data_IF_465004730816
#
_entry.id   IF_465004730816
#
_cell.length_a   1.000
_cell.length_b   1.000
_cell.length_c   1.000
_cell.angle_alpha   90.00
_cell.angle_beta   90.00
_cell.angle_gamma   90.00
#
_symmetry.space_group_name_H-M   'P 1'
#
loop_
_entity.id
_entity.type
_entity.pdbx_description
1 polymer ?
#
# COMPACT_ATOMS: atom_id res chain seq x y z
N UNK A 1 -25.38 -37.56 10.40
CA UNK A 1 -25.90 -37.09 10.09
C UNK A 1 -25.63 -37.28 8.48
N UNK A 2 -26.38 -36.96 7.14
CA UNK A 2 -26.14 -37.05 5.93
C UNK A 2 -25.21 -36.91 5.20
N UNK A 3 -23.71 -37.26 4.92
CA UNK A 3 -22.76 -36.71 4.10
C UNK A 3 -23.41 -35.58 2.66
N UNK A 4 -22.74 -34.41 2.87
CA UNK A 4 -23.05 -33.52 1.99
C UNK A 4 -22.21 -33.83 0.88
N UNK A 5 -20.97 -34.77 0.44
CA UNK A 5 -20.53 -35.12 -0.56
C UNK A 5 -20.00 -36.32 -0.49
N UNK A 6 -19.24 -37.15 -1.46
CA UNK A 6 -18.19 -38.50 -1.05
C UNK A 6 -17.18 -38.11 -1.94
N UNK A 7 -15.84 -38.96 -1.88
CA UNK A 7 -14.99 -39.20 -2.84
C UNK A 7 -15.04 -39.87 -3.96
N UNK A 8 -14.13 -39.42 -4.69
CA UNK A 8 -14.50 -40.69 -5.87
C UNK A 8 -13.25 -42.12 -5.45
N UNK A 9 -13.66 -43.23 -5.91
CA UNK A 9 -12.64 -44.78 -5.69
C UNK A 9 -11.47 -44.46 -6.02
N UNK A 10 -11.30 -43.76 -7.42
CA UNK A 10 -9.94 -43.49 -7.96
C UNK A 10 -9.29 -42.43 -7.32
N UNK A 11 -7.97 -42.08 -7.09
CA UNK A 11 -7.12 -40.90 -7.73
C UNK A 11 -6.67 -40.12 -8.43
N UNK A 12 -6.58 -39.07 -8.67
CA UNK A 12 -5.95 -38.23 -9.74
C UNK A 12 -4.38 -37.99 -9.04
N UNK A 13 -2.81 -38.83 -9.60
CA UNK A 13 -1.80 -38.54 -8.81
C UNK A 13 -1.28 -37.16 -9.31
N UNK A 14 -0.94 -36.12 -8.58
CA UNK A 14 -0.20 -35.14 -8.84
C UNK A 14 0.84 -35.07 -9.42
N UNK A 15 1.76 -34.02 -9.69
CA UNK A 15 2.93 -33.80 -9.96
C UNK A 15 3.82 -33.68 -8.27
N UNK A 16 3.22 -33.16 -7.77
CA UNK A 16 3.82 -33.08 -6.50
C UNK A 16 3.52 -34.76 -5.33
N UNK A 17 3.38 -35.33 -6.09
CA UNK A 17 3.25 -36.70 -5.69
C UNK A 17 2.41 -37.06 -4.42
N UNK A 18 1.07 -36.28 -4.93
CA UNK A 18 -0.23 -36.22 -3.83
C UNK A 18 -1.25 -36.86 -4.72
N UNK A 19 -2.17 -37.98 -3.75
CA UNK A 19 -3.00 -38.72 -4.43
C UNK A 19 -4.43 -37.74 -3.98
N UNK A 20 -5.05 -37.17 -5.13
CA UNK A 20 -6.10 -36.44 -4.91
C UNK A 20 -7.77 -37.17 -5.67
N UNK A 21 -8.67 -36.97 -5.07
CA UNK A 21 -9.99 -37.64 -5.03
C UNK A 21 -10.84 -36.61 -5.56
N UNK A 22 -11.76 -36.72 -6.40
CA UNK A 22 -12.77 -35.92 -6.99
C UNK A 22 -13.45 -36.05 -5.66
N UNK A 23 -14.60 -35.22 -5.64
CA UNK A 23 -15.57 -34.22 -4.51
C UNK A 23 -16.60 -34.72 -5.16
N UNK A 24 -17.48 -35.71 -4.99
CA UNK A 24 -19.14 -35.88 -6.03
C UNK A 24 -20.14 -35.42 -4.78
N UNK A 25 -21.53 -34.62 -5.12
CA UNK A 25 -22.76 -33.87 -4.48
C UNK A 25 -22.97 -35.26 -4.17
N UNK A 26 -23.73 -35.51 -2.75
CA UNK A 26 -24.74 -36.30 -2.14
C UNK A 26 -26.02 -35.90 -2.34
N UNK A 27 -26.00 -34.44 -2.11
CA UNK A 27 -27.63 -33.61 -1.82
C UNK A 27 -27.40 -32.42 -3.18
N UNK A 28 -28.82 -31.68 -2.43
CA UNK A 28 -28.59 -30.06 -3.13
C UNK A 28 -28.14 -29.45 -1.94
N UNK A 29 -27.74 -28.19 -2.06
CA UNK A 29 -26.93 -26.97 -1.17
C UNK A 29 -26.58 -26.00 -2.53
N UNK A 30 -27.11 -24.78 -1.70
CA UNK A 30 -26.42 -23.49 -2.63
C UNK A 30 -26.66 -23.63 -4.34
N UNK A 31 -25.79 -23.54 -4.96
CA UNK A 31 -26.04 -23.77 -6.02
C UNK A 31 -25.46 -25.31 -6.93
N UNK A 32 -25.04 -25.86 -5.62
CA UNK A 32 -24.50 -27.57 -6.28
C UNK A 32 -26.16 -28.51 -6.35
N UNK A 33 -25.60 -29.33 -7.16
CA UNK A 33 -26.79 -30.51 -7.30
C UNK A 33 -26.57 -31.63 -6.99
N UNK A 34 -27.30 -33.02 -6.10
CA UNK A 34 -26.90 -33.72 -6.04
C UNK A 34 -26.42 -34.73 -7.60
N UNK A 35 -25.20 -35.48 -7.38
CA UNK A 35 -24.87 -35.93 -8.29
C UNK A 35 -23.47 -35.12 -9.12
N UNK A 36 -23.77 -33.68 -8.67
CA UNK A 36 -22.46 -32.61 -9.51
C UNK A 36 -21.24 -33.00 -8.70
N UNK A 37 -20.01 -32.88 -9.80
CA UNK A 37 -18.40 -33.10 -9.71
C UNK A 37 -17.99 -31.85 -9.55
N UNK A 38 -17.28 -32.00 -8.33
CA UNK A 38 -16.32 -30.82 -8.12
C UNK A 38 -15.16 -31.36 -8.33
N UNK A 39 -14.52 -30.37 -7.64
CA UNK A 39 -12.93 -30.11 -7.59
C UNK A 39 -12.30 -31.52 -7.26
N UNK A 40 -10.79 -31.51 -6.65
CA UNK A 40 -9.88 -31.84 -5.81
C UNK A 40 -9.33 -32.03 -4.66
N UNK A 41 -9.68 -32.88 -3.34
CA UNK A 41 -8.94 -33.05 -2.09
C UNK A 41 -7.81 -34.15 -1.87
N UNK A 42 -7.42 -34.04 -0.62
CA UNK A 42 -6.66 -34.86 -0.87
C UNK A 42 -7.01 -36.32 -0.08
N UNK A 43 -8.21 -35.49 1.26
CA UNK A 43 -8.73 -36.20 1.77
C UNK A 43 -10.42 -35.53 2.59
N UNK A 44 -11.59 -36.43 3.48
CA UNK A 44 -12.80 -35.51 3.42
C UNK A 44 -11.97 -34.34 4.74
N UNK A 45 -10.95 -34.38 5.44
CA UNK A 45 -10.66 -33.60 6.33
C UNK A 45 -10.45 -31.95 5.71
N UNK A 46 -10.54 -32.07 4.40
CA UNK A 46 -9.95 -30.44 3.13
C UNK A 46 -11.08 -29.88 3.07
N UNK A 47 -12.41 -30.27 2.89
CA UNK A 47 -13.43 -29.53 2.95
C UNK A 47 -14.96 -30.39 3.73
N UNK A 48 -15.31 -29.39 4.27
CA UNK A 48 -16.28 -29.18 5.01
C UNK A 48 -17.69 -29.73 4.63
N UNK A 49 -18.11 -30.93 5.90
CA UNK A 49 -19.72 -31.62 5.24
C UNK A 49 -20.78 -30.81 5.86
N UNK A 50 -20.13 -29.37 6.29
CA UNK A 50 -21.49 -28.64 6.94
C UNK A 50 -20.90 -27.24 6.10
N UNK A 51 -22.04 -26.37 6.18
CA UNK A 51 -22.31 -25.29 5.34
C UNK A 51 -22.38 -25.40 3.45
N UNK A 52 -21.89 -24.35 2.73
CA UNK A 52 -22.50 -24.52 1.61
C UNK A 52 -20.96 -24.09 0.71
N UNK A 53 -19.86 -24.49 1.68
CA UNK A 53 -18.48 -24.38 1.10
C UNK A 53 -18.32 -25.63 -0.28
N UNK A 54 -17.55 -25.42 -1.45
CA UNK A 54 -17.46 -26.19 -2.18
C UNK A 54 -16.30 -25.90 -3.29
N UNK A 55 -15.82 -26.73 -3.79
CA UNK A 55 -14.46 -27.00 -4.84
C UNK A 55 -14.91 -27.41 -5.64
N UNK A 56 -14.92 -26.20 -6.78
CA UNK A 56 -15.46 -26.07 -8.05
C UNK A 56 -14.13 -26.39 -9.24
N UNK A 57 -14.76 -27.29 -10.81
CA UNK A 57 -13.53 -27.04 -11.76
C UNK A 57 -12.33 -28.31 -11.45
N UNK A 58 -11.06 -27.56 -11.55
CA UNK A 58 -10.06 -28.03 -11.50
C UNK A 58 -9.21 -27.91 -10.29
N UNK A 59 -9.89 -26.98 -9.38
CA UNK A 59 -9.02 -26.34 -8.22
C UNK A 59 -8.92 -27.59 -7.41
N UNK A 60 -7.86 -27.01 -6.58
CA UNK A 60 -7.39 -28.43 -5.57
C UNK A 60 -6.74 -28.26 -4.42
N UNK A 61 -7.49 -28.88 -3.12
CA UNK A 61 -6.87 -28.94 -1.83
C UNK A 61 -6.69 -30.06 -1.34
N UNK A 62 -5.59 -29.80 -0.81
CA UNK A 62 -4.59 -31.04 0.14
C UNK A 62 -3.66 -30.57 0.76
N UNK A 63 -3.09 -31.30 1.51
CA UNK A 63 -2.36 -31.15 3.10
C UNK A 63 -3.47 -31.00 3.73
N UNK A 64 -2.87 -29.97 4.93
CA UNK A 64 -3.56 -29.76 5.99
C UNK A 64 -4.77 -28.74 5.48
N UNK A 65 -5.15 -27.74 4.82
CA UNK A 65 -5.77 -27.17 3.90
C UNK A 65 -7.16 -27.59 4.26
N UNK A 66 -7.93 -26.38 4.67
CA UNK A 66 -9.59 -26.88 5.46
C UNK A 66 -10.78 -25.56 4.79
N UNK A 67 -11.12 -25.93 4.00
CA UNK A 67 -12.13 -25.26 3.42
C UNK A 67 -13.71 -25.25 4.26
N UNK A 68 -14.22 -24.33 4.64
CA UNK A 68 -15.27 -24.38 5.37
C UNK A 68 -16.19 -23.52 5.55
N UNK A 69 -17.54 -23.13 6.21
CA UNK A 69 -18.67 -22.22 6.07
C UNK A 69 -18.73 -22.10 4.27
N UNK A 70 -19.39 -21.16 3.78
CA UNK A 70 -19.60 -20.84 2.41
C UNK A 70 -18.49 -20.91 1.34
N UNK A 71 -17.23 -21.04 1.96
CA UNK A 71 -16.33 -20.40 0.95
C UNK A 71 -16.50 -21.50 -0.58
N UNK A 72 -16.12 -20.75 -1.91
CA UNK A 72 -16.13 -21.44 -3.11
C UNK A 72 -14.44 -21.40 -3.46
N UNK A 73 -13.84 -22.29 -4.18
CA UNK A 73 -12.78 -22.86 -4.62
C UNK A 73 -12.76 -22.92 -6.26
N UNK A 74 -12.31 -22.11 -6.88
CA UNK A 74 -12.90 -22.50 -8.60
C UNK A 74 -11.54 -22.29 -9.48
N UNK A 75 -12.11 -22.78 -10.80
CA UNK A 75 -11.12 -22.87 -11.98
C UNK A 75 -9.80 -23.51 -11.70
N UNK A 76 -8.30 -23.40 -11.27
CA UNK A 76 -7.06 -23.66 -11.09
C UNK A 76 -6.71 -23.84 -9.41
N UNK A 77 -7.23 -22.52 -8.81
CA UNK A 77 -6.88 -22.58 -7.91
C UNK A 77 -6.43 -23.59 -7.06
N UNK A 78 -5.53 -23.44 -6.19
CA UNK A 78 -4.98 -24.22 -5.21
C UNK A 78 -4.80 -23.96 -3.78
N UNK A 79 -4.74 -24.91 -2.95
CA UNK A 79 -5.18 -24.36 -1.30
C UNK A 79 -4.03 -25.55 -0.67
N UNK A 80 -3.22 -25.50 0.12
CA UNK A 80 -2.44 -26.36 0.55
C UNK A 80 -1.59 -25.68 1.28
N UNK A 81 -0.69 -26.59 2.47
CA UNK A 81 -0.30 -26.32 3.65
C UNK A 81 -1.43 -26.33 4.66
N UNK A 82 -1.39 -25.66 5.66
CA UNK A 82 -2.17 -25.61 6.75
C UNK A 82 -2.90 -24.27 7.00
N UNK A 83 -3.52 -24.12 5.26
CA UNK A 83 -4.34 -23.06 5.29
C UNK A 83 -5.77 -23.15 5.26
N UNK A 84 -6.72 -22.06 5.55
CA UNK A 84 -7.43 -22.26 6.47
C UNK A 84 -8.54 -21.21 5.59
N UNK A 85 -9.66 -21.65 4.57
CA UNK A 85 -10.84 -20.64 3.67
C UNK A 85 -11.94 -21.14 4.61
N UNK A 86 -12.35 -19.48 5.08
CA UNK A 86 -13.69 -19.93 5.22
C UNK A 86 -14.95 -18.46 4.85
N UNK A 87 -16.02 -18.63 5.82
CA UNK A 87 -16.82 -17.87 5.92
C UNK A 87 -17.50 -17.42 4.23
N UNK A 88 -17.82 -16.15 3.24
CA UNK A 88 -17.90 -16.01 1.83
C UNK A 88 -16.57 -16.10 1.06
N UNK A 89 -15.52 -16.26 1.51
CA UNK A 89 -14.35 -16.59 0.50
C UNK A 89 -14.35 -17.22 -0.41
N UNK A 90 -13.82 -16.22 -1.53
CA UNK A 90 -13.66 -16.67 -3.00
C UNK A 90 -12.18 -16.52 -3.69
N UNK A 91 -11.92 -17.80 -3.77
CA UNK A 91 -10.47 -18.10 -4.51
C UNK A 91 -10.53 -19.06 -5.83
N UNK A 92 -9.87 -18.25 -6.57
CA UNK A 92 -10.17 -18.27 -7.99
C UNK A 92 -8.70 -18.25 -9.38
N UNK A 93 -9.81 -18.71 -10.11
CA UNK A 93 -8.19 -18.32 -11.39
C UNK A 93 -7.03 -19.39 -10.93
N UNK A 94 -5.90 -19.33 -11.20
CA UNK A 94 -4.60 -19.82 -10.79
C UNK A 94 -4.06 -19.56 -9.85
N UNK A 95 -5.18 -18.75 -8.21
CA UNK A 95 -4.20 -18.50 -7.33
C UNK A 95 -3.86 -19.53 -6.26
N UNK A 96 -2.43 -18.99 -6.00
CA UNK A 96 -2.22 -20.37 -5.04
C UNK A 96 -2.12 -19.33 -3.57
N UNK A 97 -2.59 -20.36 -2.52
CA UNK A 97 -2.67 -20.29 -1.15
C UNK A 97 -1.76 -21.50 -0.46
N UNK A 98 -0.57 -20.87 0.47
CA UNK A 98 0.12 -21.73 0.63
C UNK A 98 0.65 -21.53 2.13
N UNK A 99 0.89 -22.76 3.07
CA UNK A 99 1.46 -22.27 3.88
C UNK A 99 0.32 -22.11 5.28
N UNK A 100 0.83 -20.94 6.44
CA UNK A 100 -0.26 -21.03 7.57
C UNK A 100 -1.33 -19.63 7.10
N UNK A 101 -1.74 -20.09 5.54
CA UNK A 101 -2.69 -18.38 5.19
C UNK A 101 -4.14 -18.74 5.95
N UNK A 102 -4.76 -17.58 6.27
CA UNK A 102 -6.14 -17.64 6.50
C UNK A 102 -7.57 -16.70 6.06
N UNK A 103 -7.71 -17.21 5.43
CA UNK A 103 -8.71 -16.38 4.52
C UNK A 103 -10.20 -16.18 4.69
N UNK A 104 -11.10 -15.82 5.14
CA UNK A 104 -12.39 -15.39 5.80
C UNK A 104 -13.59 -14.02 5.28
N UNK A 105 -14.24 -13.93 5.79
CA UNK A 105 -15.34 -12.77 5.95
C UNK A 105 -15.65 -13.44 4.39
N UNK A 106 -15.57 -11.91 3.43
CA UNK A 106 -16.23 -11.59 1.78
C UNK A 106 -15.14 -12.16 0.99
N UNK A 107 -13.31 -12.19 1.58
CA UNK A 107 -11.98 -12.00 1.04
C UNK A 107 -12.04 -12.47 -0.83
N UNK A 108 -11.78 -11.93 -1.87
CA UNK A 108 -12.06 -12.28 -2.61
C UNK A 108 -10.52 -12.40 -3.22
N UNK A 109 -9.79 -13.61 -3.94
CA UNK A 109 -8.12 -13.58 -4.09
C UNK A 109 -9.11 -14.30 -5.60
N UNK A 110 -7.94 -14.32 -7.11
CA UNK A 110 -8.01 -14.38 -8.52
C UNK A 110 -6.78 -13.96 -9.30
N UNK A 111 -7.06 -14.38 -10.10
CA UNK A 111 -5.73 -14.34 -11.12
C UNK A 111 -4.61 -15.29 -10.40
N UNK A 112 -3.39 -14.90 -10.81
CA UNK A 112 -2.34 -15.44 -10.55
C UNK A 112 -1.50 -15.02 -9.06
N UNK A 113 -2.87 -14.82 -7.93
CA UNK A 113 -2.03 -14.08 -7.08
C UNK A 113 -1.40 -15.61 -5.81
N UNK A 114 -0.41 -14.79 -4.88
CA UNK A 114 0.09 -15.79 -4.63
C UNK A 114 0.38 -15.60 -2.98
N UNK A 115 -0.15 -16.53 -2.33
CA UNK A 115 -0.60 -15.59 -0.83
C UNK A 115 0.49 -17.00 -0.20
N UNK A 116 1.53 -16.66 0.53
CA UNK A 116 1.80 -17.81 1.71
C UNK A 116 2.22 -17.45 3.10
N UNK A 117 3.21 -17.94 3.61
CA UNK A 117 3.48 -17.50 4.94
C UNK A 117 2.54 -17.75 6.42
N UNK A 118 2.59 -16.70 7.11
CA UNK A 118 1.29 -16.38 8.35
C UNK A 118 0.80 -15.38 7.93
N UNK A 119 0.64 -15.10 6.25
CA UNK A 119 -0.81 -14.26 5.95
C UNK A 119 -2.40 -14.00 6.35
N UNK A 120 -3.24 -13.00 6.38
CA UNK A 120 -4.55 -13.17 6.83
C UNK A 120 -5.31 -11.86 6.10
N UNK A 121 -6.14 -12.57 5.78
CA UNK A 121 -7.19 -11.75 4.30
C UNK A 121 -8.16 -12.39 4.54
N UNK A 122 -9.07 -10.94 4.73
CA UNK A 122 -10.40 -10.57 5.20
C UNK A 122 -10.99 -9.55 4.94
N UNK A 123 -12.56 -8.94 5.33
CA UNK A 123 -12.99 -8.78 5.17
C UNK A 123 -14.07 -8.46 3.85
N UNK A 124 -13.74 -6.89 3.23
CA UNK A 124 -14.18 -7.31 2.01
C UNK A 124 -13.43 -6.94 0.71
N UNK A 125 -12.13 -7.71 1.27
CA UNK A 125 -10.52 -7.19 0.46
C UNK A 125 -10.55 -7.94 -1.11
N UNK A 126 -9.74 -7.13 -1.97
CA UNK A 126 -9.84 -8.00 -3.48
C UNK A 126 -8.58 -8.36 -3.79
N UNK A 127 -7.94 -9.15 -4.30
CA UNK A 127 -6.34 -9.22 -4.76
C UNK A 127 -6.44 -9.90 -5.87
N UNK A 128 -5.75 -9.83 -6.97
CA UNK A 128 -6.01 -9.65 -8.13
C UNK A 128 -4.86 -9.44 -9.12
N UNK A 129 -4.39 -10.27 -10.10
CA UNK A 129 -3.23 -9.91 -10.83
C UNK A 129 -2.32 -11.05 -10.36
N UNK A 130 -0.68 -10.62 -10.82
CA UNK A 130 0.06 -11.05 -10.11
C UNK A 130 0.75 -11.12 -9.04
N UNK A 131 -0.27 -10.41 -7.47
CA UNK A 131 0.16 -10.05 -6.36
C UNK A 131 0.88 -11.41 -6.05
N UNK A 132 1.56 -10.86 -5.05
CA UNK A 132 2.72 -11.81 -4.18
C UNK A 132 2.14 -11.08 -2.82
N UNK A 133 1.82 -12.12 -1.89
CA UNK A 133 2.22 -11.54 -0.60
C UNK A 133 2.63 -13.04 0.41
N UNK A 134 3.51 -12.58 1.29
CA UNK A 134 4.50 -13.50 2.58
C UNK A 134 4.55 -12.73 3.29
N UNK A 135 5.05 -13.47 4.11
CA UNK A 135 5.49 -12.96 5.66
C UNK A 135 4.18 -12.91 6.90
N UNK A 136 4.13 -12.16 7.47
CA UNK A 136 2.86 -11.85 8.54
C UNK A 136 2.14 -10.30 7.86
N UNK A 137 1.68 -11.02 6.96
CA UNK A 137 0.45 -9.40 6.50
C UNK A 137 -0.91 -9.65 7.03
N UNK A 138 -1.85 -8.82 7.16
CA UNK A 138 -2.82 -8.87 7.36
C UNK A 138 -3.95 -7.89 6.49
N UNK A 139 -4.32 -8.71 5.50
CA UNK A 139 -5.28 -7.56 4.61
C UNK A 139 -6.85 -7.52 4.99
N UNK A 140 -7.32 -6.41 5.38
CA UNK A 140 -8.47 -6.21 5.72
C UNK A 140 -9.73 -4.99 5.26
N UNK A 141 -10.66 -5.09 5.78
CA UNK A 141 -11.41 -4.19 4.84
C UNK A 141 -12.01 -4.06 3.51
N UNK A 142 -11.69 -3.12 3.34
CA UNK A 142 -12.37 -3.02 1.40
C UNK A 142 -10.91 -2.45 0.58
N UNK A 143 -9.83 -3.53 1.27
CA UNK A 143 -8.55 -3.00 0.73
C UNK A 143 -8.51 -3.65 -0.38
N UNK A 144 -7.39 -3.33 -1.83
CA UNK A 144 -7.41 -4.10 -3.25
C UNK A 144 -6.51 -3.56 -3.55
N UNK A 145 -5.84 -5.16 -3.68
CA UNK A 145 -4.36 -5.29 -4.21
C UNK A 145 -4.32 -5.93 -5.56
N UNK A 146 -3.79 -5.10 -6.28
CA UNK A 146 -3.69 -5.77 -7.57
C UNK A 146 -2.38 -5.53 -8.73
N UNK A 147 -2.44 -6.13 -9.78
CA UNK A 147 -1.56 -6.25 -10.87
C UNK A 147 -0.29 -6.93 -10.05
N UNK A 148 0.82 -6.29 -9.85
CA UNK A 148 2.28 -7.16 -9.71
C UNK A 148 2.86 -6.65 -8.48
N UNK A 149 1.84 -5.92 -7.73
CA UNK A 149 2.14 -5.38 -6.39
C UNK A 149 2.73 -6.66 -5.70
N UNK A 150 3.67 -6.32 -4.96
CA UNK A 150 4.71 -7.45 -3.85
C UNK A 150 4.45 -6.45 -2.45
N UNK A 151 4.14 -7.56 -1.32
CA UNK A 151 3.80 -7.28 0.44
C UNK A 151 4.70 -8.64 0.89
N UNK A 152 5.38 -7.75 1.58
CA UNK A 152 6.61 -8.66 2.43
C UNK A 152 6.42 -8.24 3.76
N UNK A 153 6.72 -9.26 4.84
CA UNK A 153 7.21 -8.58 5.68
C UNK A 153 5.60 -9.08 7.24
N UNK A 154 6.09 -7.88 7.58
CA UNK A 154 4.58 -7.55 9.52
C UNK A 154 4.23 -6.23 8.31
N UNK A 155 3.08 -6.41 7.80
CA UNK A 155 2.27 -5.60 7.21
C UNK A 155 0.69 -5.68 7.46
N UNK A 156 0.78 -4.25 8.04
CA UNK A 156 -1.17 -4.55 7.94
C UNK A 156 -1.46 -3.44 6.71
N UNK A 157 -2.22 -4.00 6.03
CA UNK A 157 -2.96 -3.18 4.79
C UNK A 157 -4.80 -3.05 5.14
N UNK A 158 -5.17 -1.80 5.48
CA UNK A 158 -6.90 -1.83 6.12
C UNK A 158 -7.47 -1.02 4.96
N UNK A 159 -9.03 -0.43 5.41
CA UNK A 159 -9.76 0.09 5.04
C UNK A 159 -9.73 0.06 3.62
N UNK A 160 -10.00 1.58 3.05
CA UNK A 160 -9.97 1.64 1.44
C UNK A 160 -8.77 1.40 0.99
N UNK A 161 -7.77 0.99 1.64
CA UNK A 161 -6.43 1.30 0.93
C UNK A 161 -6.38 0.52 -0.81
N UNK A 162 -5.89 0.92 -1.23
CA UNK A 162 -5.27 0.71 -3.07
C UNK A 162 -4.30 0.16 -2.88
N UNK A 163 -3.23 -0.62 -3.26
CA UNK A 163 -1.74 -1.51 -3.67
C UNK A 163 -2.15 -1.78 -5.15
N UNK A 164 -1.06 -1.49 -5.88
CA UNK A 164 -1.26 -1.82 -7.49
C UNK A 164 -0.21 -1.47 -8.59
N UNK A 165 -0.18 -1.94 -9.77
CA UNK A 165 1.23 -2.08 -10.40
C UNK A 165 1.70 -2.47 -9.86
N UNK A 166 3.53 -1.82 -9.95
CA UNK A 166 4.34 -2.93 -9.80
C UNK A 166 4.95 -2.34 -8.20
N UNK A 167 3.64 -1.85 -7.44
CA UNK A 167 4.57 -1.43 -5.90
C UNK A 167 4.85 -2.20 -5.05
N UNK A 168 5.69 -2.31 -4.23
CA UNK A 168 6.55 -3.12 -3.57
C UNK A 168 6.52 -2.32 -1.71
N UNK A 169 6.02 -3.52 -1.36
CA UNK A 169 5.63 -3.29 0.46
C UNK A 169 6.49 -4.35 0.98
N UNK A 170 7.30 -3.63 2.14
CA UNK A 170 8.72 -4.72 2.79
C UNK A 170 8.87 -4.24 4.31
N UNK A 171 8.86 -5.27 4.99
CA UNK A 171 9.39 -4.81 6.44
C UNK A 171 8.18 -4.71 7.70
N UNK A 172 7.75 -3.46 8.06
CA UNK A 172 7.00 -3.17 9.32
C UNK A 172 6.57 -1.85 8.97
N UNK A 173 5.39 -2.49 7.88
CA UNK A 173 4.57 -2.00 6.99
C UNK A 173 2.46 -1.26 7.17
N UNK A 174 2.31 -0.17 8.21
CA UNK A 174 1.10 0.25 7.72
C UNK A 174 0.29 1.03 7.11
N UNK A 175 -1.14 0.51 6.41
CA UNK A 175 -1.43 1.63 5.22
C UNK A 175 -2.92 0.77 5.42
N UNK A 176 -3.73 2.43 5.54
CA UNK A 176 -4.76 2.96 5.94
C UNK A 176 -5.66 3.62 5.19
N UNK A 177 -7.16 3.56 5.60
CA UNK A 177 -8.03 4.52 5.16
C UNK A 177 -8.00 4.79 4.01
N UNK A 178 -8.08 5.86 3.06
CA UNK A 178 -7.87 5.66 1.31
C UNK A 178 -6.59 6.07 0.80
N UNK A 179 -5.48 5.31 1.33
CA UNK A 179 -3.82 5.70 1.05
C UNK A 179 -4.27 4.54 -0.27
N UNK A 180 -3.51 4.97 -1.34
CA UNK A 180 -3.00 4.53 -2.47
C UNK A 180 -1.45 4.47 -3.10
N UNK A 181 -1.35 3.32 -3.07
CA UNK A 181 0.39 3.07 -3.13
C UNK A 181 0.43 2.17 -4.68
N UNK A 182 1.14 2.63 -5.88
CA UNK A 182 1.45 2.73 -7.38
C UNK A 182 2.42 2.80 -8.05
N UNK A 183 2.05 2.08 -9.78
CA UNK A 183 3.35 2.60 -10.16
C UNK A 183 4.93 1.81 -9.40
N UNK A 184 5.80 2.07 -9.63
CA UNK A 184 6.95 1.55 -8.94
C UNK A 184 7.22 1.83 -7.74
N UNK A 185 6.69 2.34 -6.90
CA UNK A 185 6.40 2.75 -5.59
C UNK A 185 7.18 1.52 -4.97
N UNK A 186 8.02 2.03 -4.06
CA UNK A 186 8.64 1.22 -2.95
C UNK A 186 9.10 1.58 -1.25
N UNK A 187 8.14 0.90 -0.98
CA UNK A 187 7.75 1.20 0.95
C UNK A 187 8.63 -0.10 1.92
N UNK A 188 9.88 0.47 2.52
CA UNK A 188 10.39 -0.48 2.82
C UNK A 188 10.50 -0.11 4.72
N UNK A 189 10.31 -0.96 5.21
CA UNK A 189 11.27 -0.73 6.92
C UNK A 189 10.08 -0.63 7.83
N UNK A 190 10.12 0.48 8.87
CA UNK A 190 9.12 1.15 9.30
C UNK A 190 8.41 2.17 8.87
N UNK A 191 7.21 1.80 8.55
CA UNK A 191 6.48 3.31 7.82
C UNK A 191 5.26 3.25 8.23
N UNK A 192 4.29 3.93 8.69
CA UNK A 192 2.92 4.00 8.41
C UNK A 192 2.45 5.03 7.59
N UNK A 193 1.62 4.82 6.90
CA UNK A 193 0.75 5.67 6.16
C UNK A 193 -0.52 5.93 5.98
N UNK A 194 -1.23 6.68 6.19
CA UNK A 194 -2.73 6.69 6.12
C UNK A 194 -3.21 7.81 5.69
N UNK A 195 -4.62 8.32 5.82
CA UNK A 195 -5.85 9.14 5.39
C UNK A 195 -5.57 8.90 3.89
N UNK A 196 -5.61 10.25 3.35
CA UNK A 196 -5.89 10.25 1.68
C UNK A 196 -4.19 10.70 0.69
N UNK A 197 -3.75 9.46 1.69
CA UNK A 197 -2.11 9.63 1.05
C UNK A 197 -1.90 9.03 -0.35
N UNK A 198 -1.07 9.38 -1.62
CA UNK A 198 -1.06 8.69 -2.36
C UNK A 198 0.78 8.89 -2.85
N UNK A 199 1.22 7.89 -2.77
CA UNK A 199 2.55 7.28 -3.11
C UNK A 199 2.47 6.52 -4.41
N UNK A 200 3.48 6.86 -5.35
CA UNK A 200 3.13 6.69 -6.68
C UNK A 200 5.25 7.32 -7.74
N UNK A 201 5.43 7.06 -8.67
CA UNK A 201 6.21 7.25 -9.45
C UNK A 201 7.24 6.08 -9.31
N UNK A 202 8.54 6.55 -9.23
CA UNK A 202 9.25 5.15 -8.46
C UNK A 202 9.95 6.03 -7.09
N UNK A 203 9.16 6.47 -6.49
CA UNK A 203 9.28 6.55 -4.48
C UNK A 203 9.73 5.91 -4.30
N UNK A 204 11.06 6.41 -3.70
CA UNK A 204 11.20 4.84 -2.37
C UNK A 204 11.56 5.60 -0.92
N UNK A 205 10.46 4.67 -0.29
CA UNK A 205 10.70 5.23 0.70
C UNK A 205 10.81 4.10 1.85
N UNK A 206 12.39 4.46 2.41
CA UNK A 206 12.87 3.66 3.54
C UNK A 206 13.09 4.04 4.61
N UNK A 207 12.19 3.84 5.75
CA UNK A 207 12.94 3.01 7.28
C UNK A 207 14.21 2.06 7.51
N UNK A 208 14.95 2.49 8.56
CA UNK A 208 16.27 2.20 8.58
C UNK A 208 15.58 2.18 10.40
N UNK A 209 15.58 1.16 11.57
CA UNK A 209 15.26 1.32 12.70
C UNK A 209 16.65 0.30 13.30
N UNK A 210 17.47 1.24 13.50
CA UNK A 210 18.67 0.76 14.45
C UNK A 210 18.29 -0.49 15.09
N UNK A 211 17.56 -0.81 16.05
CA UNK A 211 17.32 -1.99 16.52
C UNK A 211 16.00 -2.79 16.80
N UNK A 212 15.97 -3.95 15.88
CA UNK A 212 14.84 -4.59 16.04
C UNK A 212 13.69 -4.47 17.00
N UNK A 213 13.71 -3.41 17.44
CA UNK A 213 12.58 -2.85 18.43
C UNK A 213 11.56 -1.74 17.97
N UNK A 214 10.10 -1.99 18.12
CA UNK A 214 9.12 -1.46 17.77
C UNK A 214 9.61 -0.12 18.21
N UNK A 215 10.30 0.79 17.72
CA UNK A 215 10.13 1.92 18.33
C UNK A 215 9.77 3.02 17.88
N UNK A 216 9.08 4.13 18.01
CA UNK A 216 8.49 4.88 17.75
C UNK A 216 9.06 5.90 17.23
N UNK A 217 10.22 6.08 18.22
CA UNK A 217 11.44 7.23 17.65
C UNK A 217 11.43 7.38 16.17
N UNK A 218 11.60 6.02 15.49
CA UNK A 218 12.14 5.75 14.21
C UNK A 218 11.20 5.66 13.29
N UNK A 219 11.20 5.67 12.06
CA UNK A 219 10.43 5.80 11.34
C UNK A 219 10.28 6.86 9.92
N UNK A 220 8.97 6.35 9.62
CA UNK A 220 8.18 7.47 8.14
C UNK A 220 6.96 7.02 8.40
N UNK A 221 6.45 8.45 8.83
CA UNK A 221 4.87 8.59 8.81
C UNK A 221 4.29 9.56 8.19
N UNK A 222 3.23 9.21 7.23
CA UNK A 222 2.76 10.23 6.36
C UNK A 222 1.37 10.17 6.55
N UNK A 223 0.65 11.10 6.61
CA UNK A 223 -1.20 11.34 6.95
C UNK A 223 -1.41 12.95 5.91
N UNK A 224 -2.64 12.25 6.00
CA UNK A 224 -3.86 14.03 5.44
C UNK A 224 -3.71 13.41 4.10
N UNK A 225 -3.67 14.76 3.21
CA UNK A 225 -3.75 14.21 1.87
C UNK A 225 -2.35 14.51 0.83
N UNK A 226 -1.61 13.96 1.54
CA UNK A 226 0.14 13.91 0.76
C UNK A 226 0.05 13.26 -0.66
N UNK A 227 0.54 13.72 -1.30
CA UNK A 227 1.16 13.41 -2.51
C UNK A 227 2.54 12.94 -2.61
N UNK A 228 2.99 12.58 -3.46
CA UNK A 228 4.53 11.70 -3.48
C UNK A 228 4.49 10.85 -4.70
N UNK A 229 5.54 11.55 -5.77
CA UNK A 229 5.35 11.10 -7.25
C UNK A 229 6.38 11.53 -7.32
N UNK A 230 7.42 10.71 -9.13
CA UNK A 230 8.16 10.70 -9.22
C UNK A 230 9.56 10.05 -8.52
N UNK A 231 10.98 10.69 -8.71
CA UNK A 231 12.21 10.21 -8.11
C UNK A 231 12.30 10.41 -6.92
N UNK A 232 11.36 9.96 -5.86
CA UNK A 232 11.39 10.43 -4.57
C UNK A 232 12.16 9.71 -4.12
N UNK A 233 13.16 10.16 -3.06
CA UNK A 233 13.83 9.29 -2.38
C UNK A 233 13.88 9.57 -0.47
N UNK A 234 13.47 8.98 0.00
CA UNK A 234 13.28 9.67 1.63
C UNK A 234 13.57 8.34 2.55
N UNK A 235 14.67 8.73 2.85
CA UNK A 235 15.47 7.81 3.97
C UNK A 235 15.32 8.39 5.27
N UNK A 236 15.02 7.35 6.37
CA UNK A 236 14.95 7.57 7.81
C UNK A 236 16.10 6.27 8.60
N UNK A 237 17.08 7.50 8.54
CA UNK A 237 18.09 6.21 9.83
C UNK A 237 18.61 6.71 11.21
N UNK A 238 18.05 7.90 11.69
CA UNK A 238 18.06 8.65 12.87
C UNK A 238 18.04 8.88 13.51
N UNK A 239 16.24 8.74 13.15
CA UNK A 239 14.92 9.27 13.71
C UNK A 239 13.36 9.41 13.28
N UNK A 240 12.42 10.06 13.40
CA UNK A 240 11.15 9.87 12.32
C UNK A 240 11.42 11.19 11.30
N UNK A 241 10.92 10.62 10.23
CA UNK A 241 10.21 11.49 9.46
C UNK A 241 8.73 11.79 9.08
N UNK A 242 8.48 13.08 9.21
CA UNK A 242 6.91 13.28 9.33
C UNK A 242 6.36 13.75 8.42
N UNK A 243 5.46 14.00 7.38
CA UNK A 243 4.88 14.11 6.36
C UNK A 243 3.44 14.42 6.36
N UNK A 244 2.95 15.35 6.77
CA UNK A 244 1.49 15.70 6.73
C UNK A 244 0.73 16.55 6.10
N UNK A 245 -0.49 16.77 6.32
CA UNK A 245 -1.72 17.54 5.61
C UNK A 245 -1.48 17.37 4.46
N UNK A 246 -1.49 18.74 3.86
CA UNK A 246 -1.99 18.98 1.97
C UNK A 246 -0.23 18.95 1.80
N UNK A 247 0.56 18.05 1.84
CA UNK A 247 2.16 18.14 1.19
C UNK A 247 1.85 17.69 0.01
N UNK A 248 2.53 18.39 -1.41
CA UNK A 248 3.02 17.03 -2.19
C UNK A 248 4.46 17.57 -2.61
N UNK A 249 5.08 16.04 -2.57
CA UNK A 249 6.61 15.90 -3.08
C UNK A 249 6.83 15.08 -4.32
N UNK A 250 7.40 16.00 -5.22
CA UNK A 250 7.50 15.45 -6.69
C UNK A 250 8.78 15.56 -7.28
N UNK A 251 9.47 14.92 -8.18
CA UNK A 251 10.61 14.93 -8.89
C UNK A 251 11.55 14.37 -8.14
N UNK A 252 12.99 15.08 -8.45
CA UNK A 252 14.31 14.07 -7.78
C UNK A 252 14.59 14.63 -6.67
N UNK A 253 13.73 14.15 -5.33
CA UNK A 253 13.65 14.61 -4.02
C UNK A 253 14.24 13.93 -3.29
N UNK A 254 15.79 14.35 -2.41
CA UNK A 254 16.45 13.16 -1.55
C UNK A 254 16.03 13.70 -0.14
N UNK A 255 15.47 13.20 0.63
CA UNK A 255 15.50 13.26 2.58
C UNK A 255 16.56 12.16 3.03
N UNK A 256 16.85 12.54 4.00
CA UNK A 256 18.39 11.94 4.64
C UNK A 256 17.82 12.37 6.48
N UNK A 257 17.71 11.64 7.59
CA UNK A 257 17.29 11.73 8.21
C UNK A 257 16.51 12.64 9.24
N UNK A 258 15.85 12.96 10.21
CA UNK A 258 14.60 13.13 10.82
C UNK A 258 14.41 14.88 10.25
N UNK A 259 12.37 14.44 9.69
CA UNK A 259 12.12 15.16 9.06
C UNK A 259 10.60 15.42 9.42
N UNK A 260 10.51 17.13 9.43
CA UNK A 260 8.97 17.53 9.37
C UNK A 260 8.34 18.37 8.75
N UNK A 261 7.66 17.75 7.90
CA UNK A 261 7.45 18.27 6.79
C UNK A 261 5.55 18.52 6.94
N UNK A 262 5.04 19.44 6.69
CA UNK A 262 3.47 19.55 7.03
C UNK A 262 2.78 21.15 6.67
N UNK A 263 1.37 21.04 6.24
CA UNK A 263 0.84 22.28 5.61
C UNK A 263 0.54 21.90 4.08
N UNK A 264 0.69 23.01 3.49
CA UNK A 264 0.47 23.32 1.92
C UNK A 264 2.25 23.06 1.29
N UNK A 265 2.93 22.17 1.78
CA UNK A 265 4.12 22.09 1.34
C UNK A 265 4.10 21.72 -0.54
N UNK A 266 4.82 22.17 -0.89
CA UNK A 266 5.11 22.09 -2.36
C UNK A 266 6.89 21.55 -2.44
N UNK A 267 7.39 20.21 -2.22
CA UNK A 267 8.78 20.25 -2.55
C UNK A 267 9.16 19.53 -3.84
N UNK A 268 10.12 20.01 -4.42
CA UNK A 268 10.70 19.36 -5.89
C UNK A 268 11.98 20.14 -6.26
N UNK A 269 12.31 19.38 -7.29
CA UNK A 269 13.87 19.40 -7.66
C UNK A 269 15.07 19.09 -6.90
N UNK A 270 16.19 18.29 -7.21
CA UNK A 270 17.39 17.95 -7.41
C UNK A 270 18.51 18.54 -5.81
N UNK A 271 17.15 18.57 -4.65
CA UNK A 271 17.51 18.90 -3.14
C UNK A 271 18.09 17.87 -2.39
N UNK A 272 19.03 17.42 -1.96
CA UNK A 272 19.58 16.88 -0.65
C UNK A 272 19.02 17.76 0.58
N UNK A 273 17.96 17.11 0.99
CA UNK A 273 17.69 17.82 2.79
C UNK A 273 18.71 16.94 3.76
N UNK A 274 19.96 17.03 3.57
CA UNK A 274 20.57 16.65 5.31
C UNK A 274 20.10 17.21 6.57
N UNK A 275 19.51 16.39 7.65
CA UNK A 275 19.28 16.65 9.08
C UNK A 275 18.63 18.36 9.08
N UNK A 276 17.40 18.58 8.37
CA UNK A 276 16.83 19.85 8.65
C UNK A 276 15.79 19.88 8.80
N UNK A 277 15.58 20.43 10.05
CA UNK A 277 13.73 20.86 10.23
C UNK A 277 12.83 21.60 9.48
N UNK A 278 12.61 20.99 8.21
CA UNK A 278 11.61 21.98 6.95
C UNK A 278 10.27 22.13 7.64
N UNK A 279 10.06 23.29 8.72
CA UNK A 279 9.06 23.89 9.14
C UNK A 279 8.55 24.92 8.58
N UNK A 280 7.71 24.13 6.56
CA UNK A 280 7.00 24.94 6.14
C UNK A 280 5.63 24.77 7.09
N UNK A 281 5.78 25.99 7.42
CA UNK A 281 4.07 26.27 7.37
C UNK A 281 3.58 27.21 6.41
N UNK A 282 2.98 26.50 5.19
CA UNK A 282 1.55 26.76 4.60
C UNK A 282 0.45 26.91 5.66
N UNK A 283 0.16 27.68 6.05
CA UNK A 283 -1.50 28.30 6.63
C UNK A 283 -2.40 28.64 5.65
N UNK A 284 -2.70 27.73 5.59
CA UNK A 284 -4.32 28.18 3.93
C UNK A 284 -5.09 29.32 5.33
N UNK A 285 -4.71 29.91 5.30
CA UNK A 285 -5.51 30.98 6.13
C UNK A 285 -6.37 31.11 4.95
N UNK A 286 -7.70 31.32 4.70
CA UNK A 286 -8.40 31.46 3.23
C UNK A 286 -8.08 32.60 2.23
N UNK A 287 -6.78 32.95 2.19
CA UNK A 287 -6.50 34.42 1.65
C UNK A 287 -5.25 34.46 1.25
N UNK A 288 -3.96 33.47 1.72
CA UNK A 288 -2.91 33.52 2.06
C UNK A 288 -2.48 32.37 1.55
N UNK A 289 -0.87 32.07 0.52
CA UNK A 289 -0.07 30.79 0.74
C UNK A 289 1.53 31.72 0.89
N UNK A 290 1.89 30.86 1.80
CA UNK A 290 3.33 30.74 2.26
C UNK A 290 4.48 29.98 2.24
N UNK A 291 5.18 30.30 1.14
CA UNK A 291 6.77 29.36 0.53
C UNK A 291 8.05 29.93 1.78
N UNK A 292 8.31 28.60 2.31
CA UNK A 292 9.35 28.74 2.93
C UNK A 292 10.83 28.00 2.12
N UNK A 293 11.65 28.25 2.38
CA UNK A 293 12.57 27.54 1.76
C UNK A 293 14.07 27.96 2.31
N UNK A 294 15.00 27.16 2.29
CA UNK A 294 16.42 27.44 2.37
C UNK A 294 17.11 27.27 1.10
N UNK A 295 18.32 28.28 0.41
CA UNK A 295 19.08 28.08 -0.74
C UNK A 295 20.27 28.61 -0.50
N UNK A 296 21.22 27.85 -0.10
CA UNK A 296 22.83 28.29 -0.15
C UNK A 296 22.75 28.85 0.99
N UNK A 297 22.10 28.27 2.44
CA UNK A 297 21.59 28.87 3.94
C UNK A 297 21.55 30.12 3.98
N UNK A 298 20.37 30.39 2.79
CA UNK A 298 19.68 31.26 2.74
C UNK A 298 18.01 31.12 3.09
N UNK A 299 17.08 31.62 4.48
CA UNK A 299 16.14 31.36 4.32
C UNK A 299 15.32 32.20 3.41
N UNK A 300 14.18 31.68 2.50
CA UNK A 300 13.41 32.28 1.71
C UNK A 300 11.96 32.14 2.63
N UNK A 301 11.10 33.04 2.94
CA UNK A 301 9.86 33.12 3.25
C UNK A 301 9.18 33.91 1.99
N UNK A 302 8.02 33.07 1.26
CA UNK A 302 7.00 33.63 0.59
C UNK A 302 5.80 34.00 1.05
N UNK A 303 5.28 34.79 1.16
CA UNK A 303 4.03 34.66 1.57
C UNK A 303 3.00 35.54 0.26
N UNK A 304 2.35 34.91 -0.40
CA UNK A 304 1.26 35.36 -1.30
C UNK A 304 0.07 35.78 -1.03
N UNK A 305 -0.38 36.86 -1.09
CA UNK A 305 -1.99 36.95 -0.63
C UNK A 305 -2.56 36.89 -1.84
N UNK A 306 -3.53 36.09 -1.97
CA UNK A 306 -4.79 35.73 -2.99
C UNK A 306 -5.82 36.94 -3.35
N UNK A 307 -5.75 37.94 -1.96
CA UNK A 307 -7.17 39.15 -1.98
C UNK A 307 -6.65 40.12 -3.29
N UNK A 308 -5.43 40.40 -3.06
CA UNK A 308 -4.47 41.51 -3.62
C UNK A 308 -3.43 41.23 -4.57
N UNK A 309 -3.10 39.80 -5.19
CA UNK A 309 -2.37 39.11 -5.73
C UNK A 309 -0.88 39.73 -5.46
N UNK A 310 -0.04 40.05 -4.31
CA UNK A 310 0.76 39.94 -3.80
C UNK A 310 1.87 39.28 -3.25
N UNK A 311 3.22 39.24 -3.88
CA UNK A 311 4.17 38.45 -2.99
C UNK A 311 4.93 39.62 -1.64
N UNK A 312 5.42 39.23 -1.26
CA UNK A 312 6.06 39.44 0.43
C UNK A 312 7.24 38.55 0.85
N UNK A 313 8.55 39.03 1.41
CA UNK A 313 9.50 38.07 1.94
C UNK A 313 10.51 38.89 2.23
N UNK A 314 11.55 38.27 3.20
CA UNK A 314 12.44 38.72 3.94
C UNK A 314 13.61 37.94 3.29
N UNK A 315 14.63 38.18 2.75
CA UNK A 315 15.90 37.44 2.10
C UNK A 315 17.11 38.11 2.39
N UNK A 316 17.66 37.58 3.49
CA UNK A 316 18.82 38.33 4.11
C UNK A 316 18.59 39.78 4.57
N UNK A 317 18.02 40.13 5.53
CA UNK A 317 17.66 41.24 5.83
C UNK A 317 17.04 42.15 4.81
N UNK A 318 16.54 42.01 3.88
CA UNK A 318 16.01 42.72 2.89
C UNK A 318 14.60 42.28 2.86
N UNK A 319 13.85 43.36 2.80
CA UNK A 319 12.00 43.27 2.49
C UNK A 319 12.13 43.50 1.04
N UNK A 320 12.08 42.23 0.76
CA UNK A 320 10.62 42.07 -1.07
C UNK A 320 9.05 42.25 -1.18
N UNK A 321 8.73 42.97 -2.00
CA UNK A 321 7.24 42.84 -2.16
C UNK A 321 6.25 43.72 -2.89
N UNK A 322 5.16 43.26 -3.61
CA UNK A 322 4.28 43.19 -4.66
C UNK A 322 3.99 42.63 -5.72
N UNK A 323 3.11 43.17 -6.90
CA UNK A 323 2.87 41.82 -7.35
C UNK A 323 4.09 41.20 -7.97
N UNK A 324 3.92 40.41 -8.97
CA UNK A 324 4.81 39.34 -9.48
C UNK A 324 6.18 40.17 -9.94
N UNK A 325 5.93 40.85 -11.24
CA UNK A 325 6.65 41.33 -11.38
C UNK A 325 7.57 42.71 -10.51
N UNK A 326 6.98 43.24 -10.27
CA UNK A 326 7.32 44.16 -8.87
C UNK A 326 8.62 43.37 -7.88
N UNK A 327 7.85 42.29 -7.61
CA UNK A 327 8.77 41.42 -6.50
C UNK A 327 9.98 41.01 -7.52
N UNK A 328 9.98 40.21 -8.53
CA UNK A 328 10.42 39.99 -9.44
C UNK A 328 12.08 40.79 -9.68
N UNK A 329 11.71 42.03 -10.09
CA UNK A 329 12.46 43.43 -10.19
C UNK A 329 13.51 43.79 -8.83
N UNK A 330 12.74 43.52 -7.75
CA UNK A 330 13.49 44.07 -6.28
C UNK A 330 14.58 42.90 -6.05
N UNK A 331 14.73 41.68 -6.79
CA UNK A 331 15.69 40.55 -6.74
C UNK A 331 17.01 40.59 -7.26
N UNK A 332 17.06 41.36 -7.82
CA UNK A 332 18.29 42.43 -8.12
C UNK A 332 19.89 41.95 -7.06
N UNK A 333 20.84 41.51 -7.66
CA UNK A 333 21.74 41.38 -6.65
C UNK A 333 21.41 40.35 -5.66
N UNK A 334 20.46 39.19 -5.66
CA UNK A 334 20.79 38.03 -5.02
C UNK A 334 21.37 36.88 -6.28
N UNK A 335 21.64 36.04 -5.37
CA UNK A 335 22.01 34.93 -6.20
C UNK A 335 20.83 34.51 -7.10
N UNK A 336 21.75 33.57 -8.84
CA UNK A 336 20.65 32.94 -9.68
C UNK A 336 20.12 32.17 -9.13
N UNK A 337 20.63 31.13 -7.86
CA UNK A 337 19.90 30.23 -7.44
C UNK A 337 18.71 30.59 -6.65
N UNK A 338 18.74 31.72 -6.03
CA UNK A 338 17.55 32.58 -4.77
C UNK A 338 16.65 33.01 -6.10
N UNK A 339 16.93 33.68 -6.90
CA UNK A 339 15.62 34.10 -7.67
C UNK A 339 14.80 33.09 -8.56
N UNK A 340 16.04 32.08 -8.99
CA UNK A 340 15.26 31.12 -9.71
C UNK A 340 14.30 30.35 -8.84
N UNK A 341 14.37 30.27 -7.77
CA UNK A 341 13.71 29.32 -6.29
C UNK A 341 12.74 30.48 -6.71
N UNK A 342 12.78 31.34 -6.23
CA UNK A 342 11.48 32.62 -5.96
C UNK A 342 10.42 32.58 -7.59
N UNK A 343 10.98 32.81 -8.41
CA UNK A 343 10.69 32.39 -9.88
C UNK A 343 9.49 31.37 -9.77
N UNK A 344 9.97 30.24 -9.40
CA UNK A 344 9.55 29.16 -9.26
C UNK A 344 8.21 29.44 -8.63
N UNK A 345 8.47 29.26 -7.57
CA UNK A 345 7.13 29.81 -6.62
C UNK A 345 6.05 31.05 -6.79
N UNK A 346 6.54 31.88 -7.71
CA UNK A 346 5.75 32.97 -8.23
C UNK A 346 4.87 32.14 -9.79
N UNK A 347 5.47 31.60 -10.20
CA UNK A 347 5.03 31.17 -11.07
C UNK A 347 3.74 29.87 -11.09
N UNK A 348 3.94 29.38 -9.61
CA UNK A 348 3.65 27.95 -9.22
C UNK A 348 2.00 28.69 -8.64
N UNK A 349 1.95 30.14 -8.43
CA UNK A 349 0.74 30.45 -8.24
C UNK A 349 -0.24 31.42 -8.20
#
# INVERSE_FOLDING_TARGET
MDKKYKLSDSALKTSVNKNLYVIIALKDFSDVKAGDVGGFVESEDNLSQVGDCWIYDNAKVYDNAKVSGDAKIHDNAIACGVSSITGNAIVAGNAKISDNVWIYDNAIISDYANISETSSISGNSKISGNVRIGGRVQVSGNAQISKNASINGWCNIADNTIITDDACISGCVDVYNNAIIKEHANVKGYVEIKDNVCISGNANIHAISPKFTIDYQYGVFISGNVKIFGDVYIKSTNGQIRIMDDTMIFGNVIFHGPQYVRGNAYIYKDNHYKNYTVKHYAVKQRKTTKYRQFVDDIEINITYTCSNKQFNTWINNKFVFGNAEQFLQQLNGFTKSTINECKKFIYSV
#
